data_IF_300196461046
#
_entry.id   IF_300196461046
#
_cell.length_a   1.000
_cell.length_b   1.000
_cell.length_c   1.000
_cell.angle_alpha   90.00
_cell.angle_beta   90.00
_cell.angle_gamma   90.00
#
_symmetry.space_group_name_H-M   'P 1'
#
loop_
_entity.id
_entity.type
_entity.pdbx_description
1 polymer ?
#
# COMPACT_ATOMS: atom_id res chain seq x y z
N UNK A 1 -0.60 3.66 16.04
CA UNK A 1 0.77 2.42 16.11
C UNK A 1 -0.11 1.53 15.74
N UNK A 2 0.60 0.51 15.03
CA UNK A 2 0.04 -0.65 14.13
C UNK A 2 -0.75 -1.85 15.29
N UNK A 3 -2.10 -1.76 15.79
CA UNK A 3 -3.11 -2.40 16.67
C UNK A 3 -3.32 -3.63 15.61
N UNK A 4 -2.30 -4.52 14.89
CA UNK A 4 -2.69 -5.89 14.63
C UNK A 4 -2.31 -6.92 15.33
N UNK A 5 -2.68 -7.89 15.74
CA UNK A 5 -2.50 -9.52 16.39
C UNK A 5 -1.31 -10.08 15.75
N UNK A 6 -1.01 -9.64 13.91
CA UNK A 6 -0.20 -10.26 13.37
C UNK A 6 0.94 -9.63 13.01
N UNK A 7 2.06 -10.66 13.80
CA UNK A 7 3.56 -9.87 13.84
C UNK A 7 4.03 -10.28 12.32
N UNK A 8 4.00 -8.70 11.66
CA UNK A 8 4.82 -8.79 10.55
C UNK A 8 5.97 -8.49 10.00
N UNK A 9 6.75 -9.10 9.88
CA UNK A 9 8.57 -9.14 9.84
C UNK A 9 8.89 -8.42 8.27
N UNK A 10 8.30 -8.24 7.46
CA UNK A 10 8.85 -7.54 6.34
C UNK A 10 8.00 -7.61 5.22
N UNK A 11 7.79 -6.00 4.69
CA UNK A 11 7.00 -5.84 3.56
C UNK A 11 7.94 -5.14 2.91
N UNK A 12 7.45 -5.65 1.36
CA UNK A 12 8.37 -5.44 0.15
C UNK A 12 7.22 -4.26 -0.53
N UNK A 13 7.42 -3.14 -1.12
CA UNK A 13 7.10 -2.52 -1.86
C UNK A 13 7.79 -2.64 -3.14
N UNK A 14 7.19 -2.66 -3.94
CA UNK A 14 7.84 -2.87 -5.38
C UNK A 14 6.49 -1.14 -6.00
N UNK A 15 7.20 -0.31 -6.44
CA UNK A 15 6.45 0.75 -6.81
C UNK A 15 7.20 1.82 -8.14
N UNK A 16 6.66 2.51 -8.82
CA UNK A 16 6.97 3.53 -9.92
C UNK A 16 7.58 4.53 -9.15
N UNK A 17 8.58 5.48 -9.99
CA UNK A 17 9.10 6.73 -9.20
C UNK A 17 8.20 7.84 -10.19
N UNK A 18 8.16 8.82 -9.82
CA UNK A 18 7.21 10.14 -9.89
C UNK A 18 8.51 10.14 -11.26
N UNK A 19 7.62 11.08 -12.05
CA UNK A 19 8.23 11.42 -13.34
C UNK A 19 9.10 12.77 -13.25
N UNK A 20 8.32 13.63 -12.27
CA UNK A 20 9.26 14.63 -12.51
C UNK A 20 10.76 14.62 -11.28
N UNK A 21 11.51 15.10 -11.42
CA UNK A 21 12.71 15.23 -10.59
C UNK A 21 12.55 15.77 -8.98
N UNK A 22 11.82 16.62 -8.65
CA UNK A 22 11.78 17.49 -7.23
C UNK A 22 10.74 16.04 -6.68
N UNK A 23 9.46 16.52 -7.28
CA UNK A 23 8.60 15.20 -6.85
C UNK A 23 9.16 13.40 -6.73
N UNK A 24 9.95 12.96 -7.37
CA UNK A 24 10.82 12.03 -7.05
C UNK A 24 11.34 11.65 -6.09
N UNK A 25 12.39 12.80 -5.66
CA UNK A 25 13.33 13.14 -4.56
C UNK A 25 12.68 12.86 -3.89
N UNK A 26 11.50 13.89 -3.00
CA UNK A 26 10.21 13.76 -2.15
C UNK A 26 9.80 12.37 -1.62
N UNK A 27 9.36 11.95 -3.03
CA UNK A 27 8.60 10.26 -2.78
C UNK A 27 9.75 9.55 -2.06
N UNK A 28 11.42 9.50 -2.52
CA UNK A 28 12.51 8.84 -2.36
C UNK A 28 13.05 9.04 -0.56
N UNK A 29 13.34 10.03 -0.27
CA UNK A 29 13.11 10.64 0.68
C UNK A 29 12.48 10.30 1.95
N UNK A 30 11.52 10.24 1.70
CA UNK A 30 9.90 10.62 2.78
C UNK A 30 10.01 8.46 2.72
N UNK A 31 9.70 7.91 1.34
CA UNK A 31 9.95 5.91 1.84
C UNK A 31 11.24 5.93 2.58
N UNK A 32 12.37 6.74 2.12
CA UNK A 32 13.93 5.99 3.05
C UNK A 32 13.53 6.14 4.87
N UNK A 33 12.91 7.20 5.00
CA UNK A 33 12.35 8.05 6.45
C UNK A 33 11.69 6.65 6.85
N UNK A 34 10.77 7.10 6.22
CA UNK A 34 9.35 5.45 6.96
C UNK A 34 9.65 4.52 7.03
N UNK A 35 10.56 3.56 6.21
CA UNK A 35 11.76 2.67 6.00
C UNK A 35 12.50 2.57 7.43
N UNK A 36 13.15 3.75 7.68
CA UNK A 36 13.82 3.86 9.21
C UNK A 36 13.36 3.82 10.43
N UNK A 37 11.99 4.17 10.29
CA UNK A 37 11.00 4.36 11.28
C UNK A 37 10.06 3.32 11.82
N UNK A 38 9.95 2.32 10.09
CA UNK A 38 9.11 1.02 10.69
C UNK A 38 10.38 0.08 11.52
N UNK A 39 11.42 0.27 10.91
CA UNK A 39 13.22 -0.28 11.39
C UNK A 39 13.11 -0.61 12.93
N UNK A 40 13.59 1.03 13.12
CA UNK A 40 13.42 1.55 14.81
C UNK A 40 12.30 0.83 15.64
N UNK A 41 11.21 1.41 15.40
CA UNK A 41 9.81 1.20 16.27
C UNK A 41 9.68 0.14 16.18
N UNK A 42 9.38 -0.72 15.17
CA UNK A 42 8.48 -1.94 15.12
C UNK A 42 9.36 -3.33 14.70
N UNK A 43 10.88 -3.06 14.77
CA UNK A 43 11.42 -3.99 13.74
C UNK A 43 11.14 -4.92 12.39
N UNK A 44 10.54 -4.36 12.16
CA UNK A 44 9.77 -4.40 10.47
C UNK A 44 10.86 -4.24 9.59
N UNK A 45 11.24 -4.79 8.61
CA UNK A 45 11.96 -4.63 7.35
C UNK A 45 11.36 -4.37 6.33
N UNK A 46 11.31 -2.81 5.77
CA UNK A 46 11.04 -2.33 4.31
C UNK A 46 11.56 -2.31 3.67
N UNK A 47 11.79 -3.13 2.38
CA UNK A 47 11.73 -3.09 0.96
C UNK A 47 11.59 -2.59 0.54
N UNK A 48 12.24 -1.62 -0.53
CA UNK A 48 11.55 -1.06 -1.44
C UNK A 48 12.44 -1.24 -2.42
N UNK A 49 11.55 -1.68 -4.13
CA UNK A 49 11.83 -1.83 -5.05
C UNK A 49 11.65 -0.58 -6.30
N UNK A 50 12.19 -0.22 -6.76
CA UNK A 50 11.08 1.04 -8.43
C UNK A 50 11.36 0.29 -9.12
N UNK A 51 10.73 -0.07 -10.49
CA UNK A 51 10.51 -0.60 -11.21
C UNK A 51 9.44 0.70 -12.20
N UNK A 52 10.19 0.36 -13.66
CA UNK A 52 8.80 1.35 -14.41
C UNK A 52 7.96 0.57 -15.51
N UNK A 53 6.65 0.90 -15.45
CA UNK A 53 5.90 0.19 -16.51
C UNK A 53 4.63 -0.80 -15.50
N UNK A 54 4.97 -0.68 -13.98
CA UNK A 54 4.05 -1.38 -13.44
C UNK A 54 2.40 -0.98 -13.77
N UNK A 55 1.95 -2.00 -14.41
CA UNK A 55 0.46 -1.47 -14.01
C UNK A 55 -0.52 -2.18 -12.85
N UNK A 56 -0.43 -3.37 -12.41
CA UNK A 56 -0.89 -4.08 -11.31
C UNK A 56 -0.57 -3.60 -10.20
N UNK A 57 -2.07 -3.79 -9.53
CA UNK A 57 -2.08 -3.30 -8.07
C UNK A 57 -2.58 -4.17 -7.23
N UNK A 58 -1.72 -4.58 -6.78
CA UNK A 58 -1.58 -5.92 -5.72
C UNK A 58 -1.12 -5.86 -4.02
N UNK A 59 -1.86 -6.55 -3.23
CA UNK A 59 -1.25 -6.85 -1.75
C UNK A 59 -1.26 -8.45 -2.03
N UNK A 60 0.35 -8.71 -1.77
CA UNK A 60 0.27 -10.37 -1.75
C UNK A 60 0.34 -10.50 -0.29
N UNK A 61 -0.21 -11.67 0.78
CA UNK A 61 0.13 -11.88 2.14
C UNK A 61 1.15 -13.30 2.16
N UNK A 62 1.52 -13.92 3.18
CA UNK A 62 2.33 -14.89 3.10
C UNK A 62 1.81 -16.15 3.41
N UNK A 63 0.48 -15.73 3.69
CA UNK A 63 -0.36 -16.81 4.47
C UNK A 63 -1.47 -17.29 2.57
N UNK A 64 -0.96 -16.54 1.81
CA UNK A 64 -1.53 -17.20 0.36
C UNK A 64 -2.87 -15.91 -0.38
N UNK A 65 -3.45 -15.09 0.86
CA UNK A 65 -4.23 -14.35 0.52
C UNK A 65 -3.47 -13.27 -0.37
N UNK A 66 -4.19 -13.12 -1.72
CA UNK A 66 -3.85 -11.92 -2.73
C UNK A 66 -4.94 -10.89 -3.30
N UNK A 67 -4.57 -10.03 -3.21
CA UNK A 67 -5.91 -8.75 -3.12
C UNK A 67 -5.83 -7.78 -4.08
N UNK A 68 -6.29 -7.52 -4.91
CA UNK A 68 -6.03 -6.62 -6.14
C UNK A 68 -7.43 -5.76 -6.29
N UNK A 69 -6.74 -4.43 -6.25
CA UNK A 69 -7.97 -2.94 -6.06
C UNK A 69 -7.59 -2.61 -7.44
N UNK A 70 -8.49 -2.00 -8.13
CA UNK A 70 -8.73 -1.56 -9.34
C UNK A 70 -8.11 -0.30 -9.31
N UNK A 71 -7.71 0.61 -8.62
CA UNK A 71 -6.97 1.62 -8.30
C UNK A 71 -5.79 1.79 -7.22
N UNK A 72 -5.34 0.81 -6.55
CA UNK A 72 -4.09 0.38 -5.42
C UNK A 72 -4.74 0.99 -4.19
N UNK A 73 -4.08 1.78 -3.71
CA UNK A 73 -4.19 2.55 -2.14
C UNK A 73 -4.66 3.83 -2.27
N UNK A 74 -4.65 4.16 -3.66
CA UNK A 74 -5.61 5.88 -3.71
C UNK A 74 -6.91 5.78 -4.42
N UNK A 75 -8.15 5.30 -3.45
CA UNK A 75 -9.20 4.83 -3.54
C UNK A 75 -10.39 5.94 -2.60
N UNK A 76 -9.51 6.83 -1.70
CA UNK A 76 -10.29 7.83 -1.38
C UNK A 76 -10.49 8.91 -2.07
N UNK A 77 -11.74 9.61 -2.05
CA UNK A 77 -11.27 10.71 -2.38
C UNK A 77 -10.87 12.18 -1.37
N UNK A 78 -10.61 13.11 -2.14
CA UNK A 78 -10.42 13.84 -1.04
C UNK A 78 -10.85 14.83 -0.39
N UNK A 79 -10.50 15.06 1.23
CA UNK A 79 -11.80 15.60 1.99
C UNK A 79 -12.30 16.83 1.69
N UNK A 80 -13.61 16.96 2.02
CA UNK A 80 -14.16 18.27 1.83
C UNK A 80 -13.07 19.82 2.33
N UNK A 81 -13.22 19.73 3.51
CA UNK A 81 -12.07 20.28 4.25
C UNK A 81 -11.52 20.01 5.42
N UNK A 82 -10.54 20.79 6.28
CA UNK A 82 -9.75 20.05 7.31
C UNK A 82 -10.40 20.09 8.62
N UNK A 83 -11.80 20.22 8.96
CA UNK A 83 -12.74 19.78 9.96
C UNK A 83 -14.02 18.97 9.15
N UNK A 84 -13.86 18.28 8.22
CA UNK A 84 -14.79 17.54 7.71
C UNK A 84 -14.35 15.78 8.54
N UNK A 85 -15.91 15.84 8.22
CA UNK A 85 -16.05 13.94 8.92
C UNK A 85 -15.60 13.38 8.19
N UNK A 86 -14.61 12.44 8.32
CA UNK A 86 -13.57 11.82 7.91
C UNK A 86 -12.40 11.99 7.27
N UNK A 87 -11.76 13.21 7.65
CA UNK A 87 -10.42 14.12 7.45
C UNK A 87 -9.09 13.30 8.21
N UNK A 88 -9.75 12.16 9.00
CA UNK A 88 -8.51 11.50 10.03
C UNK A 88 -8.79 9.88 10.23
N UNK A 89 -10.52 10.35 9.99
CA UNK A 89 -10.93 8.29 9.96
C UNK A 89 -11.63 8.19 8.49
N UNK A 90 -10.66 7.07 7.90
CA UNK A 90 -11.02 7.10 6.31
C UNK A 90 -12.30 5.97 6.08
N UNK A 91 -12.67 5.28 7.61
CA UNK A 91 -13.51 4.81 7.50
C UNK A 91 -15.18 5.94 6.76
N UNK A 92 -15.06 6.75 7.07
CA UNK A 92 -16.01 7.69 7.11
C UNK A 92 -15.62 8.60 5.90
N UNK A 93 -14.62 8.52 4.99
CA UNK A 93 -13.93 9.08 3.95
C UNK A 93 -14.78 8.49 2.99
N UNK A 94 -15.35 9.30 2.12
CA UNK A 94 -16.08 8.95 0.35
C UNK A 94 -14.83 8.30 0.08
N UNK A 95 -15.28 7.79 -0.73
CA UNK A 95 -14.27 6.72 -2.18
C UNK A 95 -14.36 6.92 -3.69
N UNK A 96 -13.70 6.75 -4.30
CA UNK A 96 -13.86 6.74 -5.46
C UNK A 96 -13.92 5.57 -6.16
N UNK A 97 -14.98 4.77 -7.11
CA UNK A 97 -15.76 3.97 -7.40
C UNK A 97 -14.12 3.20 -7.82
N UNK A 98 -13.87 1.76 -7.22
CA UNK A 98 -13.55 0.84 -7.87
C UNK A 98 -13.44 -0.96 -7.36
N UNK A 99 -13.26 -1.51 -8.37
CA UNK A 99 -13.16 -3.04 -7.73
C UNK A 99 -11.99 -3.26 -6.85
N UNK A 100 -12.57 -4.45 -6.24
CA UNK A 100 -11.79 -5.05 -4.97
C UNK A 100 -11.63 -7.04 -5.47
N UNK A 101 -10.66 -6.85 -6.29
CA UNK A 101 -10.83 -8.80 -5.97
C UNK A 101 -9.76 -9.71 -5.23
N UNK A 102 -10.26 -10.67 -5.04
CA UNK A 102 -9.62 -11.34 -3.39
C UNK A 102 -9.63 -12.62 -4.16
N UNK A 103 -8.10 -13.32 -3.95
CA UNK A 103 -8.05 -14.76 -3.89
C UNK A 103 -7.24 -15.31 -3.21
N UNK A 104 -7.26 -16.46 -3.22
CA UNK A 104 -6.37 -17.34 -2.56
C UNK A 104 -5.44 -18.20 -3.21
N UNK A 105 -4.11 -18.49 -2.92
CA UNK A 105 -3.25 -19.22 -3.60
C UNK A 105 -3.16 -20.62 -3.60
N UNK A 106 -4.27 -21.48 -3.06
CA UNK A 106 -4.48 -22.80 -2.87
C UNK A 106 -5.64 -22.89 -4.10
N UNK A 107 -6.09 -22.02 -4.30
CA UNK A 107 -7.82 -22.50 -5.27
C UNK A 107 -7.01 -21.89 -6.43
N UNK A 108 -5.74 -21.57 -6.80
CA UNK A 108 -5.22 -21.24 -8.61
C UNK A 108 -4.64 -22.43 -8.74
N UNK A 109 -3.83 -23.00 -7.84
CA UNK A 109 -3.46 -24.75 -8.47
C UNK A 109 -4.06 -25.56 -9.20
N UNK A 110 -5.27 -25.50 -9.10
CA UNK A 110 -6.32 -26.60 -9.62
C UNK A 110 -6.72 -25.86 -11.21
N UNK A 111 -5.88 -25.89 -12.00
CA UNK A 111 -6.24 -25.16 -13.34
C UNK A 111 -4.80 -25.51 -14.11
N UNK A 112 -3.99 -27.11 -13.69
CA UNK A 112 -3.03 -27.08 -14.98
C UNK A 112 -3.37 -28.33 -14.89
#
# INVERSE_FOLDING_TARGET
GIKSPAKIKQITLITSTETNEQTKKIQIEQLNEFKEHLRKTHSIELIINYVTGLHDREIKLNNGWIIKIGRGLDFYKPPECKLSIGYYDLDLRPCHQTTIDIFHTERIQSSS
#
